data_IF_185329485203
#
_entry.id   IF_185329485203
#
_cell.length_a   1.000
_cell.length_b   1.000
_cell.length_c   1.000
_cell.angle_alpha   90.00
_cell.angle_beta   90.00
_cell.angle_gamma   90.00
#
_symmetry.space_group_name_H-M   'P 1'
#
loop_
_entity.id
_entity.type
_entity.pdbx_description
1 polymer ?
#
# COMPACT_ATOMS: atom_id res chain seq x y z
N UNK A 1 -8.22 -0.01 13.22
CA UNK A 1 -7.26 1.12 12.03
C UNK A 1 -8.65 1.28 10.98
N UNK A 2 -8.13 2.61 10.54
CA UNK A 2 -8.94 2.96 9.38
C UNK A 2 -8.88 2.06 7.93
N UNK A 3 -9.94 2.17 7.49
CA UNK A 3 -9.95 1.06 6.38
C UNK A 3 -8.91 2.09 5.07
N UNK A 4 -8.18 1.18 4.60
CA UNK A 4 -7.40 1.90 3.82
C UNK A 4 -8.22 2.09 2.31
N UNK A 5 -9.28 1.70 2.06
CA UNK A 5 -10.13 1.97 0.62
C UNK A 5 -9.93 3.46 0.82
N UNK A 6 -10.71 3.68 1.85
CA UNK A 6 -11.22 5.49 2.35
C UNK A 6 -9.96 6.27 1.70
N UNK A 7 -8.84 6.28 2.60
CA UNK A 7 -7.32 6.48 2.24
C UNK A 7 -6.90 6.74 1.04
N UNK A 8 -7.17 5.56 0.26
CA UNK A 8 -6.93 5.59 -1.23
C UNK A 8 -7.54 6.53 -2.18
N UNK A 9 -9.31 6.21 -1.65
CA UNK A 9 -9.94 6.91 -2.00
C UNK A 9 -9.69 8.56 -2.65
N UNK A 10 -9.95 8.59 -0.60
CA UNK A 10 -9.69 10.42 -0.26
C UNK A 10 -8.55 10.80 1.21
N UNK A 11 -7.31 10.65 0.62
CA UNK A 11 -6.78 10.99 2.03
C UNK A 11 -6.65 12.49 2.42
N UNK A 12 -6.98 13.54 1.63
CA UNK A 12 -7.26 14.39 1.88
C UNK A 12 -8.42 15.18 2.73
N UNK A 13 -9.89 14.51 2.61
CA UNK A 13 -10.60 14.19 3.71
C UNK A 13 -10.96 13.75 4.96
N UNK A 14 -9.94 12.19 4.57
CA UNK A 14 -9.41 11.94 5.63
C UNK A 14 -8.91 12.81 6.50
N UNK A 15 -8.06 13.43 6.44
CA UNK A 15 -7.20 14.31 6.63
C UNK A 15 -7.76 15.75 7.40
N UNK A 16 -8.74 16.12 6.56
CA UNK A 16 -9.11 17.48 7.32
C UNK A 16 -10.18 16.89 8.37
N UNK A 17 -11.41 15.54 8.41
CA UNK A 17 -11.62 15.06 9.66
C UNK A 17 -10.87 14.58 10.81
N UNK A 18 -9.53 14.32 10.78
CA UNK A 18 -8.79 14.14 11.46
C UNK A 18 -8.11 15.28 12.25
N UNK A 19 -8.08 16.21 11.65
CA UNK A 19 -7.92 17.59 12.05
C UNK A 19 -8.59 18.50 13.04
N UNK A 20 -10.43 17.82 13.00
CA UNK A 20 -11.15 18.10 13.85
C UNK A 20 -10.60 17.49 14.91
N UNK A 21 -10.23 16.95 15.12
CA UNK A 21 -10.47 15.91 16.16
C UNK A 21 -8.46 16.51 16.68
N UNK A 22 -8.04 17.41 16.66
CA UNK A 22 -6.56 17.76 16.56
C UNK A 22 -5.73 16.86 16.20
N UNK A 23 -5.94 16.12 14.82
CA UNK A 23 -4.81 15.09 14.34
C UNK A 23 -4.22 15.22 13.11
N UNK A 24 -2.95 16.08 13.11
CA UNK A 24 -2.32 16.04 11.91
C UNK A 24 -1.79 15.09 11.05
N UNK A 25 -3.01 14.67 10.29
CA UNK A 25 -2.84 13.38 9.33
C UNK A 25 -1.94 13.56 8.13
N UNK A 26 -0.46 13.22 7.78
CA UNK A 26 0.19 13.42 6.62
C UNK A 26 -0.31 12.76 5.58
N UNK A 27 -1.52 13.28 4.64
CA UNK A 27 -1.85 12.76 3.53
C UNK A 27 -0.82 12.79 2.26
N UNK A 28 0.21 14.19 2.05
CA UNK A 28 1.21 13.68 1.13
C UNK A 28 2.27 12.64 1.44
N UNK A 29 2.53 11.86 2.40
CA UNK A 29 3.21 10.87 2.89
C UNK A 29 2.75 9.77 2.72
N UNK A 30 1.18 9.71 2.82
CA UNK A 30 0.47 8.44 2.61
C UNK A 30 0.11 8.40 1.28
N UNK A 31 -0.15 9.31 0.40
CA UNK A 31 0.06 9.20 -0.85
C UNK A 31 1.52 8.68 -1.63
N UNK A 32 2.35 9.09 -1.25
CA UNK A 32 4.00 9.07 -1.43
C UNK A 32 4.14 6.90 -1.38
N UNK A 33 3.78 7.05 -0.57
CA UNK A 33 3.97 5.60 0.19
C UNK A 33 3.07 4.38 -0.71
N UNK A 34 1.39 4.52 -1.19
CA UNK A 34 0.79 3.86 -2.26
C UNK A 34 1.35 4.06 -3.69
N UNK A 35 1.99 5.05 -3.96
CA UNK A 35 2.35 5.52 -5.43
C UNK A 35 3.42 4.62 -5.64
N UNK A 36 4.52 4.24 -4.86
CA UNK A 36 5.25 3.47 -4.59
C UNK A 36 5.29 2.05 -5.06
N UNK A 37 4.54 1.97 -3.75
CA UNK A 37 3.19 0.45 -3.60
C UNK A 37 2.55 0.15 -5.19
N UNK A 38 1.95 0.72 -5.37
CA UNK A 38 1.47 0.11 -6.82
C UNK A 38 2.29 0.28 -7.77
N UNK A 39 3.51 0.96 -7.77
CA UNK A 39 4.48 1.25 -9.38
C UNK A 39 5.34 -0.61 -8.54
N UNK A 40 5.55 -0.83 -7.70
CA UNK A 40 6.54 -1.79 -7.03
C UNK A 40 5.62 -3.29 -7.38
N UNK A 41 4.03 -2.77 -7.37
CA UNK A 41 3.72 -4.10 -7.34
C UNK A 41 3.47 -4.45 -8.67
N UNK A 42 3.02 -3.41 -9.66
CA UNK A 42 3.00 -3.61 -11.20
C UNK A 42 4.05 -4.39 -11.66
N UNK A 43 5.53 -3.75 -11.20
CA UNK A 43 6.78 -4.45 -11.62
C UNK A 43 6.75 -5.74 -11.06
N UNK A 44 6.52 -6.01 -9.93
CA UNK A 44 6.63 -7.56 -9.79
C UNK A 44 5.35 -8.62 -10.78
N UNK A 45 4.29 -8.10 -10.86
CA UNK A 45 3.23 -8.39 -11.77
C UNK A 45 4.05 -8.50 -13.41
N UNK A 46 4.57 -7.91 -13.74
CA UNK A 46 5.57 -7.58 -14.94
C UNK A 46 6.43 -8.51 -14.91
N UNK A 47 7.31 -8.49 -14.13
CA UNK A 47 8.50 -9.19 -14.09
C UNK A 47 8.43 -11.33 -14.04
N UNK A 48 6.96 -11.24 -12.68
CA UNK A 48 6.87 -12.26 -12.83
C UNK A 48 5.93 -12.92 -13.90
N UNK A 49 5.07 -12.21 -14.72
CA UNK A 49 4.66 -12.57 -16.22
C UNK A 49 5.94 -12.69 -17.01
N UNK A 50 6.74 -12.16 -17.20
CA UNK A 50 7.79 -12.08 -18.20
C UNK A 50 8.39 -13.27 -17.72
N UNK A 51 8.77 -13.52 -16.51
CA UNK A 51 9.85 -15.02 -16.16
C UNK A 51 8.69 -16.38 -16.68
N UNK A 52 7.96 -15.97 -16.52
CA UNK A 52 6.95 -17.50 -16.97
C UNK A 52 7.02 -17.36 -18.64
N UNK A 53 6.96 -16.48 -18.93
CA UNK A 53 6.73 -16.63 -20.61
C UNK A 53 8.09 -17.39 -21.31
N UNK A 54 9.45 -16.93 -20.31
CA UNK A 54 10.71 -17.28 -20.69
C UNK A 54 10.78 -19.02 -19.93
N UNK A 55 9.74 -18.83 -19.18
CA UNK A 55 10.32 -20.12 -18.91
C UNK A 55 9.50 -21.11 -19.87
N UNK A 56 8.21 -21.07 -20.23
CA UNK A 56 7.32 -21.62 -21.46
C UNK A 56 8.40 -21.66 -22.34
N UNK A 57 8.78 -20.50 -23.20
CA UNK A 57 9.76 -20.78 -23.98
C UNK A 57 10.85 -21.79 -23.77
N UNK A 58 11.81 -21.85 -23.22
CA UNK A 58 12.92 -22.65 -22.68
C UNK A 58 12.35 -24.06 -22.55
N UNK A 59 11.06 -24.48 -22.09
CA UNK A 59 10.70 -26.04 -22.14
C UNK A 59 10.19 -26.21 -24.00
N UNK A 60 10.16 -25.33 -24.65
CA UNK A 60 9.54 -25.55 -25.79
C UNK A 60 11.63 -25.60 -26.85
N UNK A 61 11.74 -24.93 -26.41
CA UNK A 61 13.24 -24.99 -27.28
C UNK A 61 14.09 -26.37 -26.89
N UNK A 62 13.98 -26.74 -25.73
CA UNK A 62 14.50 -27.81 -25.36
C UNK A 62 13.42 -28.88 -26.04
N UNK A 63 12.44 -29.11 -25.89
CA UNK A 63 11.93 -30.22 -26.48
C UNK A 63 12.13 -30.33 -27.98
N UNK A 64 12.83 -29.06 -28.71
CA UNK A 64 13.52 -29.31 -29.99
C UNK A 64 14.80 -29.58 -30.39
N UNK A 65 15.58 -29.49 -29.33
CA UNK A 65 16.98 -29.98 -29.35
C UNK A 65 17.93 -28.44 -29.69
N UNK A 66 17.11 -27.32 -29.10
CA UNK A 66 17.28 -25.64 -28.89
C UNK A 66 18.32 -25.75 -28.19
N UNK A 67 19.67 -24.64 -28.75
CA UNK A 67 20.26 -24.21 -27.19
C UNK A 67 19.28 -23.24 -26.31
N UNK A 68 19.38 -23.10 -24.90
CA UNK A 68 18.96 -22.95 -24.32
C UNK A 68 19.30 -21.82 -23.33
N UNK A 69 20.83 -21.74 -23.62
CA UNK A 69 22.17 -20.77 -22.68
C UNK A 69 21.61 -19.63 -22.31
N UNK A 70 21.16 -18.71 -23.58
CA UNK A 70 21.20 -17.13 -23.10
C UNK A 70 19.85 -17.46 -22.57
N UNK A 71 18.71 -17.87 -22.96
CA UNK A 71 17.28 -17.70 -22.05
C UNK A 71 17.17 -18.17 -20.73
N UNK A 72 18.33 -18.87 -20.33
CA UNK A 72 18.51 -19.87 -19.22
C UNK A 72 19.39 -18.09 -18.34
N UNK A 73 19.75 -17.79 -18.63
CA UNK A 73 20.62 -16.50 -18.08
C UNK A 73 19.39 -15.42 -17.98
N UNK A 74 18.91 -15.03 -18.70
CA UNK A 74 17.85 -13.70 -18.77
C UNK A 74 16.90 -14.17 -17.39
N UNK A 75 16.48 -15.72 -17.83
CA UNK A 75 15.47 -15.75 -16.66
C UNK A 75 16.07 -15.98 -15.08
N UNK A 76 17.49 -16.04 -15.09
CA UNK A 76 18.10 -16.45 -13.63
C UNK A 76 18.43 -14.74 -12.99
N UNK A 77 18.14 -14.01 -14.26
CA UNK A 77 18.29 -12.22 -13.46
C UNK A 77 17.05 -11.99 -13.32
N UNK A 78 15.91 -12.36 -14.04
CA UNK A 78 14.45 -11.95 -13.60
C UNK A 78 14.14 -12.53 -12.21
N UNK A 79 14.95 -13.69 -12.12
CA UNK A 79 15.04 -14.31 -10.74
C UNK A 79 14.80 -13.37 -9.24
N UNK A 80 16.24 -12.66 -9.74
CA UNK A 80 16.71 -11.98 -8.37
C UNK A 80 16.00 -10.17 -8.35
N UNK A 81 15.69 -10.46 -9.75
CA UNK A 81 15.35 -8.59 -9.39
C UNK A 81 13.82 -9.29 -8.90
N UNK A 82 13.06 -10.10 -9.19
CA UNK A 82 11.49 -10.13 -8.42
C UNK A 82 11.59 -10.53 -7.26
N UNK A 83 12.55 -11.25 -6.84
CA UNK A 83 12.99 -11.38 -5.23
C UNK A 83 13.45 -9.97 -4.45
N UNK A 84 14.05 -8.91 -5.26
CA UNK A 84 14.23 -7.78 -4.79
C UNK A 84 13.06 -7.38 -4.68
N UNK A 85 11.81 -7.12 -5.82
CA UNK A 85 11.19 -6.40 -5.70
C UNK A 85 9.34 -7.28 -4.40
N UNK A 86 9.78 -8.38 -4.80
CA UNK A 86 9.01 -8.58 -3.80
C UNK A 86 9.28 -8.47 -1.76
N UNK A 87 10.56 -8.59 -1.77
CA UNK A 87 11.31 -7.62 -0.43
C UNK A 87 11.00 -6.20 -0.38
N UNK A 88 10.84 -5.52 -1.28
CA UNK A 88 10.54 -4.30 -1.13
C UNK A 88 8.85 -4.20 -0.76
N UNK A 89 8.34 -4.81 -1.53
CA UNK A 89 6.89 -3.96 -1.67
C UNK A 89 6.20 -5.15 0.04
N UNK A 90 6.66 -5.97 0.10
CA UNK A 90 6.56 -6.52 1.81
C UNK A 90 7.34 -5.40 3.31
N UNK A 91 8.39 -4.76 2.45
CA UNK A 91 8.88 -3.73 3.48
C UNK A 91 7.84 -2.74 2.93
N UNK A 92 7.48 -2.12 2.24
CA UNK A 92 6.34 -0.46 2.15
C UNK A 92 5.27 -1.07 2.77
N UNK A 93 4.39 -2.37 2.57
CA UNK A 93 3.39 -2.84 3.35
C UNK A 93 3.21 -2.89 4.96
N UNK A 94 4.87 -2.97 5.34
CA UNK A 94 4.66 -2.98 6.79
C UNK A 94 5.28 -1.05 6.99
N UNK A 95 5.62 -0.58 6.51
CA UNK A 95 5.77 0.61 6.68
C UNK A 95 4.49 1.64 6.42
N UNK A 96 3.93 1.24 5.53
CA UNK A 96 2.11 1.70 5.53
C UNK A 96 1.50 0.87 6.79
N UNK A 97 1.32 0.06 6.91
CA UNK A 97 1.28 -0.41 8.28
C UNK A 97 1.40 0.13 9.92
N UNK A 98 2.85 0.48 9.71
CA UNK A 98 3.28 1.33 10.88
C UNK A 98 3.05 2.52 11.02
N UNK A 99 2.55 3.50 9.63
CA UNK A 99 1.90 4.67 9.66
C UNK A 99 0.65 5.15 10.13
N UNK A 100 -0.40 3.75 9.73
CA UNK A 100 -1.66 3.70 9.96
C UNK A 100 -1.73 3.69 11.47
N UNK A 101 -1.32 2.92 12.34
CA UNK A 101 -1.15 2.07 13.66
C UNK A 101 -1.39 3.57 14.71
N UNK A 102 -0.94 4.21 14.15
CA UNK A 102 -0.49 6.01 15.28
C UNK A 102 -2.56 6.07 14.84
N UNK A 103 -3.13 6.49 13.28
CA UNK A 103 -3.94 7.04 13.38
C UNK A 103 -5.60 6.85 13.87
N UNK A 104 -5.75 7.50 14.31
CA UNK A 104 -7.02 7.67 15.56
C UNK A 104 -8.44 7.25 14.43
N UNK A 105 -9.49 7.20 15.21
CA UNK A 105 -10.32 6.39 14.11
C UNK A 105 -10.82 8.48 13.98
N UNK A 106 -12.04 8.40 12.73
CA UNK A 106 -12.74 9.48 12.15
C UNK A 106 -13.69 9.21 13.39
N UNK A 107 -13.77 10.87 13.58
CA UNK A 107 -15.60 11.09 14.55
C UNK A 107 -16.31 10.92 13.53
N UNK A 108 -17.66 10.66 14.24
CA UNK A 108 -18.79 10.53 13.48
C UNK A 108 -19.71 11.97 12.95
N UNK A 109 -20.32 12.07 12.07
CA UNK A 109 -20.86 13.25 11.11
C UNK A 109 -21.48 14.09 12.54
N UNK A 110 -21.92 13.42 13.51
CA UNK A 110 -22.87 14.11 14.71
C UNK A 110 -22.48 14.19 15.84
N UNK A 111 -20.56 13.93 15.85
CA UNK A 111 -20.03 14.88 17.07
C UNK A 111 -20.06 16.22 16.63
N UNK A 112 -20.04 16.59 18.31
CA UNK A 112 -20.13 18.33 18.34
C UNK A 112 -18.51 18.63 18.06
N UNK A 113 -17.99 19.24 17.06
CA UNK A 113 -16.57 20.13 16.72
C UNK A 113 -16.36 20.47 18.38
N UNK A 114 -14.87 20.36 18.67
CA UNK A 114 -14.31 21.05 19.99
C UNK A 114 -13.15 20.53 19.83
N UNK A 115 -12.27 21.51 20.52
CA UNK A 115 -10.62 21.13 20.83
C UNK A 115 -10.61 20.35 21.97
N UNK A 116 -11.16 21.24 23.19
CA UNK A 116 -10.86 20.31 24.32
C UNK A 116 -12.43 19.86 25.43
N UNK A 117 -11.97 19.91 26.39
CA UNK A 117 -13.29 19.40 27.37
C UNK A 117 -14.54 20.34 27.51
N UNK A 118 -14.28 21.28 27.19
CA UNK A 118 -14.92 22.73 27.46
C UNK A 118 -16.29 22.82 26.26
N UNK A 119 -15.94 22.16 25.18
CA UNK A 119 -16.90 21.89 24.29
C UNK A 119 -17.60 20.80 24.10
N UNK A 120 -17.43 20.02 25.35
CA UNK A 120 -18.47 19.23 25.50
C UNK A 120 -19.88 19.74 25.76
N UNK A 121 -21.25 19.02 25.54
CA UNK A 121 -22.06 19.32 24.84
C UNK A 121 -22.98 18.35 26.15
N UNK A 122 -23.77 18.85 26.96
CA UNK A 122 -24.64 17.93 28.34
C UNK A 122 -25.62 17.30 27.37
N UNK A 123 -25.89 16.34 27.18
CA UNK A 123 -26.93 15.97 26.66
C UNK A 123 -28.49 15.25 27.57
N UNK A 124 -28.03 15.10 28.57
CA UNK A 124 -28.78 14.85 29.37
C UNK A 124 -28.56 15.07 30.78
N UNK A 125 -29.61 15.59 32.07
CA UNK A 125 -29.02 15.20 33.59
C UNK A 125 -30.57 14.85 34.26
N UNK A 126 -30.03 13.52 35.12
CA UNK A 126 -31.19 13.09 36.04
C UNK A 126 -31.11 13.39 37.44
N UNK A 127 -32.27 13.45 37.85
CA UNK A 127 -32.07 14.13 39.42
C UNK A 127 -33.58 14.75 39.79
#
# INVERSE_FOLDING_TARGET
MLDIQLLRKDAALVAERLAARGFAFDAARFDALEAERKTIQTRTQEAQSHRNSMSKQIGMMKGKGEDTTAVMAEVAGLGDELKHLEERLAALQTEINDFLMGVPNLPHDSVAPGKDETANVEVSRWG
#
